data_IF_047991678447
#
_entry.id   IF_047991678447
#
_cell.length_a   1.000
_cell.length_b   1.000
_cell.length_c   1.000
_cell.angle_alpha   90.00
_cell.angle_beta   90.00
_cell.angle_gamma   90.00
#
_symmetry.space_group_name_H-M   'P 1'
#
loop_
_entity.id
_entity.type
_entity.pdbx_description
1 polymer ?
#
# COMPACT_ATOMS: atom_id res chain seq x y z
N UNK A 1 8.91 -5.22 13.66
CA UNK A 1 7.78 -5.27 14.42
C UNK A 1 6.82 -5.06 13.62
N UNK A 2 5.88 -5.81 13.08
CA UNK A 2 4.85 -5.26 11.87
C UNK A 2 3.75 -3.93 12.71
N UNK A 3 3.56 -3.50 11.74
CA UNK A 3 2.91 -2.04 12.40
C UNK A 3 1.47 -2.34 12.67
N UNK A 4 1.50 -2.14 14.06
CA UNK A 4 0.45 -2.80 14.90
C UNK A 4 -0.95 -1.87 14.01
N UNK A 5 -2.02 -2.86 13.09
CA UNK A 5 -3.46 -2.18 12.68
C UNK A 5 -4.54 -2.42 13.04
N UNK A 6 -5.31 -1.10 13.12
CA UNK A 6 -6.63 -1.06 13.77
C UNK A 6 -7.87 -1.05 12.56
N UNK A 7 -8.86 -1.09 13.15
CA UNK A 7 -10.03 -1.30 12.26
C UNK A 7 -10.01 -0.08 12.02
N UNK A 8 -10.80 0.03 10.24
CA UNK A 8 -10.83 1.01 9.79
C UNK A 8 -10.06 2.08 9.18
N UNK A 9 -8.48 1.71 9.79
CA UNK A 9 -7.34 2.10 8.69
C UNK A 9 -7.53 2.15 7.16
N UNK A 10 -6.66 2.77 6.50
CA UNK A 10 -5.94 3.01 5.23
C UNK A 10 -4.84 2.62 5.67
N UNK A 11 -4.61 1.49 4.48
CA UNK A 11 -2.77 1.19 4.48
C UNK A 11 -2.77 1.37 3.18
N UNK A 12 -1.46 1.86 3.07
CA UNK A 12 -0.72 1.82 1.54
C UNK A 12 0.93 0.84 1.71
N UNK A 13 0.85 -0.34 0.77
CA UNK A 13 1.75 -1.13 0.91
C UNK A 13 2.58 -0.48 -0.83
N UNK A 14 3.81 0.00 -0.50
CA UNK A 14 4.53 0.13 -1.39
C UNK A 14 5.21 -0.77 -1.63
N UNK A 15 5.54 -0.73 -3.07
CA UNK A 15 6.26 -2.21 -4.19
C UNK A 15 5.41 -3.59 -3.37
N UNK A 16 4.03 -3.74 -3.39
CA UNK A 16 3.36 -4.78 -3.44
C UNK A 16 3.42 -5.95 -3.57
N UNK A 17 4.42 -5.95 -4.47
CA UNK A 17 4.90 -7.29 -5.50
C UNK A 17 3.19 -8.04 -6.17
N UNK A 18 3.00 -9.35 -5.53
CA UNK A 18 2.31 -10.11 -5.66
C UNK A 18 0.82 -10.10 -4.18
N UNK A 19 1.01 -9.01 -3.63
CA UNK A 19 -0.04 -8.51 -2.97
C UNK A 19 0.00 -9.18 -1.30
N UNK A 20 0.55 -9.82 -1.04
CA UNK A 20 0.61 -11.05 0.22
C UNK A 20 0.10 -9.84 1.18
N UNK A 21 1.40 -8.95 1.45
CA UNK A 21 0.99 -7.85 2.68
C UNK A 21 0.14 -6.92 2.37
N UNK A 22 -0.49 -6.71 1.66
CA UNK A 22 -1.97 -6.15 1.22
C UNK A 22 -3.16 -6.67 1.67
N UNK A 23 -3.04 -8.53 1.43
CA UNK A 23 -4.46 -8.82 1.60
C UNK A 23 -4.14 -8.83 3.41
N UNK A 24 -2.85 -9.42 4.35
CA UNK A 24 -2.71 -9.55 5.61
C UNK A 24 -3.30 -8.31 5.64
N UNK A 25 -3.23 -6.99 5.46
CA UNK A 25 -3.63 -5.90 6.13
C UNK A 25 -5.27 -5.55 6.08
N UNK A 26 -5.81 -5.44 4.70
CA UNK A 26 -7.26 -5.66 4.29
C UNK A 26 -8.01 -6.65 5.58
N UNK A 27 -7.41 -7.46 5.59
CA UNK A 27 -8.31 -8.55 6.84
C UNK A 27 -8.49 -7.69 8.04
N UNK A 28 -6.83 -7.08 8.43
CA UNK A 28 -6.78 -6.42 9.67
C UNK A 28 -7.40 -5.58 9.83
N UNK A 29 -7.71 -4.40 8.77
CA UNK A 29 -8.06 -3.19 8.89
C UNK A 29 -9.97 -3.54 8.94
N UNK A 30 -9.93 -4.68 8.23
CA UNK A 30 -11.72 -5.24 8.57
C UNK A 30 -12.58 -4.64 7.41
N UNK A 31 -13.71 -4.68 7.66
CA UNK A 31 -13.99 -4.50 5.74
C UNK A 31 -15.06 -3.07 6.07
N UNK A 32 -14.46 -2.37 7.09
CA UNK A 32 -14.52 -0.48 6.90
C UNK A 32 -13.24 0.27 6.95
N UNK A 33 -12.08 -0.66 6.84
CA UNK A 33 -11.00 -0.41 6.39
C UNK A 33 -10.53 -0.18 4.70
N UNK A 34 -9.50 -0.14 4.51
CA UNK A 34 -9.09 -0.61 2.88
C UNK A 34 -7.54 -0.48 2.77
N UNK A 35 -6.93 -1.20 2.12
CA UNK A 35 -5.85 -1.76 1.97
C UNK A 35 -5.39 -1.28 0.31
N UNK A 36 -4.41 -0.51 -0.13
CA UNK A 36 -3.43 -0.30 -1.35
C UNK A 36 -2.23 -0.81 -1.49
N UNK A 37 -2.71 -1.49 -2.35
CA UNK A 37 -0.72 -1.67 -3.33
C UNK A 37 -0.48 -1.27 -4.21
N UNK A 38 0.91 -0.31 -4.33
CA UNK A 38 1.41 0.26 -5.22
C UNK A 38 2.65 -0.22 -5.79
N UNK A 39 2.32 -1.03 -6.92
CA UNK A 39 3.62 -1.46 -7.94
C UNK A 39 3.63 -0.64 -9.37
N UNK A 40 5.04 -1.35 -9.79
CA UNK A 40 5.29 -0.39 -11.36
C UNK A 40 5.11 -1.31 -11.93
N UNK A 41 5.15 -2.66 -11.87
CA UNK A 41 4.98 -4.02 -13.13
C UNK A 41 3.48 -4.67 -13.43
N UNK A 42 3.32 -4.12 -14.67
CA UNK A 42 2.11 -5.28 -15.25
C UNK A 42 1.64 -6.52 -14.83
N UNK A 43 3.19 -7.10 -14.45
CA UNK A 43 3.19 -8.73 -14.04
C UNK A 43 2.57 -9.31 -12.16
N UNK A 44 3.44 -7.87 -11.70
CA UNK A 44 3.04 -8.21 -10.40
C UNK A 44 1.85 -7.81 -10.13
N UNK A 45 1.33 -6.76 -10.95
CA UNK A 45 -0.19 -6.00 -10.75
C UNK A 45 -1.35 -7.45 -11.08
N UNK A 46 -0.99 -7.97 -12.16
CA UNK A 46 -1.78 -9.19 -12.54
C UNK A 46 -1.71 -10.19 -11.86
N UNK A 47 -0.63 -10.40 -10.64
CA UNK A 47 -0.60 -11.82 -10.03
C UNK A 47 -1.53 -11.42 -8.26
N UNK A 48 -0.98 -9.86 -8.20
CA UNK A 48 -1.71 -9.59 -7.64
C UNK A 48 -3.65 -9.42 -6.83
N UNK A 49 -3.49 -8.98 -8.13
CA UNK A 49 -5.40 -9.01 -8.89
C UNK A 49 -5.72 -10.84 -8.61
N UNK A 50 -5.22 -11.73 -8.92
CA UNK A 50 -5.56 -12.78 -9.15
C UNK A 50 -5.45 -13.49 -7.67
N UNK A 51 -4.30 -13.19 -6.85
CA UNK A 51 -4.48 -13.24 -5.20
C UNK A 51 -5.88 -12.63 -4.34
N UNK A 52 -6.08 -11.17 -4.99
CA UNK A 52 -7.33 -10.88 -4.07
C UNK A 52 -8.44 -11.58 -4.75
N UNK A 53 -8.47 -11.95 -6.19
CA UNK A 53 -10.03 -12.52 -6.29
C UNK A 53 -9.98 -13.90 -5.33
N UNK A 54 -9.22 -14.63 -5.42
CA UNK A 54 -9.12 -15.71 -4.64
C UNK A 54 -8.92 -15.68 -3.12
N UNK A 55 -8.62 -14.33 -2.66
CA UNK A 55 -9.20 -14.54 -1.09
C UNK A 55 -10.54 -13.81 -1.09
N UNK A 56 -11.14 -13.48 -1.81
CA UNK A 56 -12.93 -12.97 -1.24
C UNK A 56 -12.48 -11.48 -0.92
N UNK A 57 -11.47 -10.87 -0.79
CA UNK A 57 -11.31 -9.13 -0.18
C UNK A 57 -11.79 -8.39 -0.69
N UNK A 58 -12.85 -7.50 -0.78
CA UNK A 58 -13.56 -6.34 -1.33
C UNK A 58 -12.60 -5.17 -1.00
N UNK A 59 -12.06 -5.22 0.16
CA UNK A 59 -11.59 -3.76 0.42
C UNK A 59 -9.89 -3.46 0.51
N UNK A 60 -9.86 -4.11 -1.04
CA UNK A 60 -7.97 -4.15 -1.49
C UNK A 60 -8.42 -3.21 -2.91
N UNK A 61 -7.10 -2.31 -3.01
CA UNK A 61 -7.10 -2.27 -4.16
C UNK A 61 -5.25 -1.96 -4.94
N UNK A 62 -5.28 -2.56 -6.17
CA UNK A 62 -3.82 -2.51 -6.58
C UNK A 62 -3.78 -1.35 -7.83
N UNK A 63 -3.00 -0.20 -7.41
CA UNK A 63 -2.28 0.92 -8.07
C UNK A 63 -1.13 0.61 -8.69
N UNK A 64 -1.22 0.79 -10.12
CA UNK A 64 -0.25 0.88 -10.75
C UNK A 64 0.66 2.20 -10.73
N UNK A 65 2.23 2.29 -10.43
CA UNK A 65 2.89 3.71 -10.41
C UNK A 65 4.21 3.36 -9.77
N UNK A 66 4.79 4.75 -10.01
CA UNK A 66 6.26 4.16 -9.39
C UNK A 66 5.98 5.31 -7.94
N UNK A 67 7.12 4.69 -6.79
CA UNK A 67 6.99 4.98 -5.17
C UNK A 67 6.99 6.41 -5.27
N UNK A 68 7.85 7.05 -6.12
CA UNK A 68 8.23 8.57 -6.14
C UNK A 68 6.99 9.37 -7.00
N UNK A 69 5.90 8.93 -7.40
CA UNK A 69 4.78 9.54 -8.11
C UNK A 69 3.40 8.60 -7.77
N UNK A 70 2.71 8.62 -5.96
CA UNK A 70 2.05 7.80 -5.83
C UNK A 70 0.56 7.98 -5.74
N UNK A 71 -0.17 7.61 -6.89
CA UNK A 71 -1.17 7.86 -7.51
C UNK A 71 -2.42 8.13 -6.19
N UNK A 72 -2.13 8.54 -5.03
CA UNK A 72 -3.55 9.11 -4.17
C UNK A 72 -3.68 10.47 -3.54
N UNK A 73 -4.47 11.04 -3.27
CA UNK A 73 -4.65 12.46 -2.51
C UNK A 73 -3.74 12.51 -1.39
N UNK A 74 -3.41 13.68 -1.18
CA UNK A 74 -3.23 14.36 0.03
C UNK A 74 -3.95 13.59 1.09
N UNK A 75 -3.16 13.33 2.46
CA UNK A 75 -3.45 13.02 3.53
C UNK A 75 -4.57 12.14 3.65
N UNK A 76 -4.42 11.11 2.64
CA UNK A 76 -5.59 10.02 2.87
C UNK A 76 -5.36 8.75 2.95
N UNK A 77 -4.14 8.35 3.65
CA UNK A 77 -3.52 6.79 4.35
C UNK A 77 -3.09 7.32 5.84
N UNK A 78 -3.84 6.38 6.47
CA UNK A 78 -3.35 6.26 7.95
C UNK A 78 -2.32 5.53 8.43
N UNK A 79 -1.52 4.51 7.60
CA UNK A 79 -0.57 3.82 7.51
C UNK A 79 0.43 3.51 6.32
N UNK A 80 1.49 3.63 6.31
CA UNK A 80 2.44 2.76 5.01
C UNK A 80 3.31 1.92 5.53
N UNK A 81 2.79 0.98 4.90
CA UNK A 81 4.30 -0.35 4.54
C UNK A 81 5.00 0.00 3.65
N UNK A 82 6.39 -0.79 3.78
CA UNK A 82 6.90 -0.78 2.67
C UNK A 82 8.26 -2.38 2.88
N UNK A 83 8.30 -2.71 1.92
CA UNK A 83 9.57 -3.60 2.93
C UNK A 83 10.85 -3.74 1.61
N UNK A 84 11.72 -3.61 1.69
CA UNK A 84 13.58 -3.33 1.37
C UNK A 84 13.12 -2.12 -0.19
N UNK A 85 12.00 -1.99 -0.38
CA UNK A 85 11.68 -0.96 -1.81
C UNK A 85 12.52 0.12 -1.94
N UNK A 86 12.21 0.70 -0.75
CA UNK A 86 12.93 2.38 -0.89
C UNK A 86 13.97 2.49 -0.81
N UNK A 87 14.99 1.23 -0.86
CA UNK A 87 16.33 0.89 -1.07
C UNK A 87 16.92 0.90 -2.41
N UNK A 88 15.71 1.04 -3.26
CA UNK A 88 16.11 0.31 -4.57
C UNK A 88 15.78 1.15 -5.93
N UNK A 89 15.32 2.60 -4.82
CA UNK A 89 14.81 4.21 -5.65
C UNK A 89 16.12 4.89 -5.41
N UNK A 90 16.34 5.60 -6.85
CA UNK A 90 16.98 6.13 -6.87
C UNK A 90 17.02 7.79 -6.58
N UNK A 91 15.76 8.42 -5.96
CA UNK A 91 15.36 8.95 -5.73
C UNK A 91 14.38 9.04 -4.21
N UNK A 92 15.56 8.94 -3.06
CA UNK A 92 15.01 8.26 -2.05
C UNK A 92 13.86 10.03 -1.09
N UNK A 93 14.70 10.64 -1.22
CA UNK A 93 13.80 12.31 -1.08
C UNK A 93 12.72 12.38 -1.08
N UNK A 94 12.70 12.03 -2.87
CA UNK A 94 10.86 12.26 -3.11
C UNK A 94 9.94 10.80 -2.67
N UNK A 95 10.21 9.95 -2.49
CA UNK A 95 10.30 8.40 -2.15
C UNK A 95 9.37 9.09 -0.34
N UNK A 96 9.94 9.79 0.24
CA UNK A 96 9.82 10.42 1.31
C UNK A 96 8.89 10.93 1.49
N UNK A 97 8.90 12.52 0.52
CA UNK A 97 8.06 13.63 0.48
C UNK A 97 6.90 12.87 -0.19
N UNK A 98 6.86 12.22 -1.05
CA UNK A 98 5.56 11.27 -1.48
C UNK A 98 4.70 10.39 -0.61
N UNK A 99 5.28 9.55 0.34
CA UNK A 99 4.64 9.00 1.65
C UNK A 99 4.27 10.02 2.45
N UNK A 100 4.79 10.79 3.09
CA UNK A 100 5.14 12.20 4.00
C UNK A 100 3.52 12.86 3.58
N UNK A 101 3.65 13.14 2.09
CA UNK A 101 1.99 13.89 1.48
C UNK A 101 0.94 13.12 1.24
N UNK A 102 0.93 11.76 1.36
CA UNK A 102 -0.23 10.67 1.09
C UNK A 102 -0.79 10.34 2.65
N UNK A 103 0.26 10.63 3.57
CA UNK A 103 0.29 10.08 4.99
C UNK A 103 -0.98 11.42 6.11
N UNK A 104 -2.08 10.40 6.66
CA UNK A 104 -2.96 12.02 7.68
C UNK A 104 -1.97 12.51 8.47
N UNK A 105 -2.16 13.74 8.86
CA UNK A 105 -2.13 14.11 9.77
C UNK A 105 -2.31 12.75 11.39
N UNK A 106 -0.68 12.42 11.90
CA UNK A 106 -0.80 11.40 13.00
C UNK A 106 -0.76 9.70 12.12
N UNK A 107 -0.73 10.08 11.18
CA UNK A 107 -0.09 8.54 10.39
C UNK A 107 1.25 8.29 10.76
N UNK A 108 1.77 6.85 10.21
CA UNK A 108 2.63 6.56 10.50
C UNK A 108 3.33 5.80 9.43
#
# INVERSE_FOLDING_TARGET
>A
ALATLHPGEVVLDLGSGGGIDVLLSARRVGPSGKAYGLDMTDQMLALARENQRKSGLANVEFLKGEIEDIPLPDSSVDVIISNCVINLSADKDRVLAEAYRVLKPGGR
#
